data_IF_823088140283
#
_entry.id   IF_823088140283
#
_cell.length_a   1.000
_cell.length_b   1.000
_cell.length_c   1.000
_cell.angle_alpha   90.00
_cell.angle_beta   90.00
_cell.angle_gamma   90.00
#
_symmetry.space_group_name_H-M   'P 1'
#
loop_
_entity.id
_entity.type
_entity.pdbx_description
1 polymer ?
#
# COMPACT_ATOMS: atom_id res chain seq x y z
N UNK A 1 -4.79 -9.57 9.45
CA UNK A 1 -6.00 -9.97 9.75
C UNK A 1 -5.76 -11.58 9.19
N UNK A 2 -5.38 -12.19 8.07
CA UNK A 2 -5.36 -13.23 7.64
C UNK A 2 -4.01 -14.22 8.39
N UNK A 3 -3.28 -13.46 8.62
CA UNK A 3 -2.25 -14.31 9.69
C UNK A 3 -2.67 -14.48 11.37
N UNK A 4 -3.24 -13.38 11.68
CA UNK A 4 -3.81 -13.65 12.71
C UNK A 4 -5.10 -14.13 13.59
N UNK A 5 -5.92 -14.94 12.19
CA UNK A 5 -7.23 -15.22 12.03
C UNK A 5 -8.10 -14.81 12.57
N UNK A 6 -8.11 -13.20 12.61
CA UNK A 6 -8.96 -11.80 12.66
C UNK A 6 -10.18 -11.39 11.44
N UNK A 7 -10.84 -11.12 11.87
CA UNK A 7 -11.91 -10.24 11.01
C UNK A 7 -11.20 -9.31 10.81
N UNK A 8 -11.46 -8.48 9.17
CA UNK A 8 -11.39 -7.35 8.87
C UNK A 8 -12.35 -7.24 8.00
N UNK A 9 -12.98 -6.26 8.36
CA UNK A 9 -14.08 -4.75 7.71
C UNK A 9 -12.90 -3.37 7.56
N UNK A 10 -12.85 -3.12 6.13
CA UNK A 10 -12.18 -1.59 5.70
C UNK A 10 -13.86 -1.13 4.95
N UNK A 11 -13.16 0.26 5.73
CA UNK A 11 -13.67 1.17 5.09
C UNK A 11 -12.93 2.65 4.48
N UNK A 12 -13.59 3.38 3.40
CA UNK A 12 -13.31 4.61 3.05
C UNK A 12 -14.26 5.56 3.24
N UNK A 13 -13.71 6.51 4.36
CA UNK A 13 -14.58 7.51 5.06
C UNK A 13 -15.30 8.67 4.16
N UNK A 14 -14.11 8.56 3.10
CA UNK A 14 -14.83 10.03 2.02
C UNK A 14 -15.63 9.51 1.55
N UNK A 15 -16.11 8.14 0.80
CA UNK A 15 -17.24 7.74 0.14
C UNK A 15 -18.58 8.31 0.96
N UNK A 16 -18.74 7.52 2.49
CA UNK A 16 -19.63 8.00 3.05
C UNK A 16 -20.88 9.68 3.39
N UNK A 17 -21.75 9.46 2.83
CA UNK A 17 -22.67 10.59 3.71
C UNK A 17 -22.43 9.98 5.48
N UNK A 18 -23.14 11.50 5.61
CA UNK A 18 -23.50 11.42 7.43
C UNK A 18 -24.99 10.04 7.09
N UNK A 19 -25.51 10.20 6.52
CA UNK A 19 -27.20 9.23 6.82
C UNK A 19 -26.28 7.25 6.87
N UNK A 20 -25.33 7.21 5.78
CA UNK A 20 -24.95 5.90 5.30
C UNK A 20 -24.19 5.64 6.93
N UNK A 21 -23.41 6.67 6.98
CA UNK A 21 -22.58 6.48 8.05
C UNK A 21 -23.18 6.03 9.57
N UNK A 22 -24.37 7.00 10.29
CA UNK A 22 -24.42 6.82 11.28
C UNK A 22 -26.28 6.04 11.15
N UNK A 23 -26.87 6.47 10.02
CA UNK A 23 -28.36 5.57 9.98
C UNK A 23 -29.06 6.55 9.93
N UNK A 24 -30.35 6.40 9.14
CA UNK A 24 -31.64 7.29 8.65
C UNK A 24 -32.68 7.59 10.04
N UNK A 25 -32.67 8.49 10.57
CA UNK A 25 -33.57 8.76 11.72
C UNK A 25 -34.85 8.30 10.89
N UNK A 26 -35.62 7.48 11.77
CA UNK A 26 -37.10 7.16 12.01
C UNK A 26 -38.08 7.60 13.59
N UNK A 27 -39.24 7.77 13.59
CA UNK A 27 -40.17 8.00 14.16
C UNK A 27 -40.66 6.77 14.52
N UNK A 28 -40.14 6.21 16.05
CA UNK A 28 -40.88 5.10 17.22
C UNK A 28 -41.53 5.82 17.92
N UNK A 29 -42.60 4.96 18.01
CA UNK A 29 -43.63 5.13 19.76
C UNK A 29 -42.64 4.23 20.67
N UNK A 30 -42.75 5.00 21.90
CA UNK A 30 -42.44 4.57 23.07
C UNK A 30 -42.96 4.92 24.34
N UNK A 31 -43.60 4.12 25.22
CA UNK A 31 -44.34 4.40 26.13
C UNK A 31 -43.34 4.31 27.45
N UNK A 32 -43.53 5.59 28.16
CA UNK A 32 -42.66 5.44 29.74
C UNK A 32 -43.97 5.86 30.38
N UNK A 33 -43.97 4.37 31.59
CA UNK A 33 -44.94 4.81 32.61
C UNK A 33 -45.91 4.22 31.98
N UNK A 34 -47.22 5.48 32.10
CA UNK A 34 -48.51 5.76 31.53
C UNK A 34 -48.67 6.48 30.22
N UNK A 35 -47.54 7.16 29.69
CA UNK A 35 -47.17 8.14 28.83
C UNK A 35 -46.88 7.98 27.51
N UNK A 36 -47.45 7.55 25.95
CA UNK A 36 -46.73 7.19 25.00
C UNK A 36 -46.16 8.77 24.15
N UNK A 37 -45.08 8.49 23.44
CA UNK A 37 -44.03 9.54 23.40
C UNK A 37 -43.41 8.94 22.12
N UNK A 38 -43.58 9.64 21.46
CA UNK A 38 -42.92 9.73 19.90
C UNK A 38 -41.57 10.30 20.06
N UNK A 39 -40.57 9.27 19.82
CA UNK A 39 -39.56 9.26 19.85
C UNK A 39 -38.67 9.58 18.61
N UNK A 40 -37.45 9.94 18.12
CA UNK A 40 -36.68 9.95 17.18
C UNK A 40 -35.16 8.56 17.47
N UNK A 41 -35.56 7.74 16.80
CA UNK A 41 -34.55 6.93 16.71
C UNK A 41 -34.10 6.37 15.34
N UNK A 42 -33.03 5.63 15.18
CA UNK A 42 -31.88 5.73 13.72
C UNK A 42 -31.77 4.21 13.29
N UNK A 43 -31.77 4.13 12.15
CA UNK A 43 -31.45 2.58 11.74
C UNK A 43 -29.97 2.44 12.17
N UNK A 44 -29.62 1.46 11.97
CA UNK A 44 -28.53 0.54 12.16
C UNK A 44 -27.47 1.47 11.10
N UNK A 45 -26.24 2.18 11.56
CA UNK A 45 -25.35 2.05 10.76
C UNK A 45 -24.66 1.10 10.18
N UNK A 46 -24.41 1.67 8.86
CA UNK A 46 -23.60 0.44 7.79
C UNK A 46 -22.25 0.29 7.70
N UNK A 47 -21.84 0.58 8.94
CA UNK A 47 -20.44 0.73 9.33
C UNK A 47 -20.18 -0.06 10.11
N UNK A 48 -20.87 -0.20 11.14
CA UNK A 48 -21.61 -1.47 12.50
C UNK A 48 -22.39 -2.18 11.79
N UNK A 49 -23.49 -2.23 10.92
CA UNK A 49 -23.92 -3.39 10.14
C UNK A 49 -23.28 -4.53 9.26
N UNK A 50 -22.04 -4.04 8.86
CA UNK A 50 -20.96 -4.71 8.25
C UNK A 50 -19.99 -5.50 9.15
N UNK A 51 -19.65 -5.38 10.25
CA UNK A 51 -18.76 -5.71 11.18
C UNK A 51 -19.92 -7.26 11.82
N UNK A 52 -21.02 -6.42 12.16
CA UNK A 52 -22.17 -8.20 12.43
C UNK A 52 -21.91 -8.93 11.16
N UNK A 53 -22.19 -8.56 9.93
CA UNK A 53 -22.22 -9.08 8.59
C UNK A 53 -21.18 -10.15 8.79
N UNK A 54 -19.94 -9.44 8.76
CA UNK A 54 -18.59 -10.01 8.69
C UNK A 54 -18.61 -11.22 9.61
N UNK A 55 -19.04 -11.15 10.95
CA UNK A 55 -18.81 -12.02 11.89
C UNK A 55 -19.89 -12.91 11.65
N UNK A 56 -21.11 -12.92 11.29
CA UNK A 56 -22.38 -14.05 10.88
C UNK A 56 -21.40 -15.03 9.85
N UNK A 57 -21.33 -14.27 8.65
CA UNK A 57 -20.80 -14.66 7.43
C UNK A 57 -19.05 -15.70 7.53
N UNK A 58 -18.27 -15.34 9.22
CA UNK A 58 -17.29 -15.93 8.84
C UNK A 58 -17.33 -16.56 10.28
N UNK A 59 -17.80 -16.56 11.26
CA UNK A 59 -18.04 -16.89 12.68
C UNK A 59 -17.03 -16.21 13.42
N UNK A 60 -15.78 -15.67 13.33
CA UNK A 60 -14.98 -14.77 13.99
C UNK A 60 -15.76 -13.65 15.10
N UNK A 61 -15.85 -13.71 16.36
CA UNK A 61 -16.24 -12.78 16.86
C UNK A 61 -15.31 -11.77 17.39
N UNK A 62 -13.31 -11.55 16.77
CA UNK A 62 -13.02 -11.11 16.93
C UNK A 62 -11.91 -10.16 15.73
N UNK A 63 -11.91 -9.09 15.47
CA UNK A 63 -11.83 -8.29 14.05
C UNK A 63 -11.73 -7.10 14.41
N UNK A 64 -10.79 -6.07 13.25
CA UNK A 64 -10.93 -5.30 13.38
C UNK A 64 -11.15 -4.24 12.27
N UNK A 65 -12.25 -2.94 12.91
CA UNK A 65 -12.53 -2.09 11.94
C UNK A 65 -11.84 -1.36 11.69
N UNK A 66 -11.13 -1.44 9.65
CA UNK A 66 -10.45 -0.14 9.64
C UNK A 66 -10.77 0.87 9.21
N UNK A 67 -10.73 2.04 9.18
CA UNK A 67 -11.80 3.52 8.53
C UNK A 67 -10.31 4.25 8.13
N UNK A 68 -10.14 4.08 6.57
CA UNK A 68 -8.84 4.81 5.94
C UNK A 68 -9.80 6.52 5.82
N UNK A 69 -8.83 7.08 5.48
CA UNK A 69 -8.73 8.58 5.33
C UNK A 69 -9.64 9.87 6.60
N UNK A 70 -9.78 8.79 7.56
CA UNK A 70 -10.24 9.41 8.70
C UNK A 70 -10.36 11.01 8.98
N UNK A 71 -9.12 11.92 8.75
CA UNK A 71 -9.00 13.13 8.47
C UNK A 71 -9.73 13.74 6.97
N UNK A 72 -10.01 13.01 5.97
CA UNK A 72 -10.60 13.81 5.03
C UNK A 72 -12.21 13.62 5.21
N UNK A 73 -12.65 13.72 6.49
CA UNK A 73 -14.27 13.36 6.69
C UNK A 73 -14.94 14.68 6.49
N UNK A 74 -16.36 15.23 5.77
CA UNK A 74 -16.96 16.23 5.79
C UNK A 74 -17.15 16.60 6.94
N UNK A 75 -17.20 18.08 7.15
CA UNK A 75 -17.54 19.12 8.42
C UNK A 75 -18.68 18.34 8.86
N UNK A 76 -19.47 17.83 8.31
CA UNK A 76 -21.21 17.45 9.09
C UNK A 76 -20.94 16.14 10.03
N UNK A 77 -19.81 15.45 8.90
CA UNK A 77 -19.57 13.71 9.75
C UNK A 77 -18.54 14.01 10.68
N UNK A 78 -17.79 14.76 10.78
CA UNK A 78 -16.85 14.76 11.76
C UNK A 78 -16.58 14.62 13.30
N UNK A 79 -17.57 15.64 13.73
CA UNK A 79 -18.13 15.16 15.08
C UNK A 79 -18.42 13.75 15.30
N UNK A 80 -19.50 13.44 15.12
CA UNK A 80 -19.97 12.20 14.98
C UNK A 80 -18.84 11.20 14.76
N UNK A 81 -18.24 10.71 13.70
CA UNK A 81 -16.61 10.30 13.60
C UNK A 81 -15.55 10.11 14.82
N UNK A 82 -15.32 11.72 15.10
CA UNK A 82 -14.39 11.66 16.60
C UNK A 82 -15.45 10.55 18.01
N UNK A 83 -16.99 11.24 18.20
CA UNK A 83 -17.54 10.42 19.05
C UNK A 83 -17.67 8.92 18.87
N UNK A 84 -17.73 8.46 17.42
CA UNK A 84 -17.67 7.05 17.29
C UNK A 84 -16.57 6.23 17.83
N UNK A 85 -15.06 7.23 17.05
CA UNK A 85 -14.11 6.59 17.96
C UNK A 85 -13.64 6.06 19.46
N UNK A 86 -13.97 7.30 20.36
CA UNK A 86 -14.21 7.25 21.82
C UNK A 86 -15.25 6.25 22.06
N UNK A 87 -16.44 6.63 22.07
CA UNK A 87 -17.40 5.28 22.37
C UNK A 87 -17.41 4.51 21.68
N UNK A 88 -16.96 4.16 20.48
CA UNK A 88 -17.29 2.33 19.83
C UNK A 88 -18.96 2.50 19.62
N UNK A 89 -19.80 3.78 19.03
CA UNK A 89 -21.34 3.70 19.04
C UNK A 89 -21.05 4.73 18.33
N UNK A 90 -22.52 4.52 17.21
CA UNK A 90 -23.53 5.46 16.73
C UNK A 90 -24.76 5.63 17.23
N UNK A 91 -24.92 6.40 17.90
CA UNK A 91 -26.51 6.80 18.52
C UNK A 91 -26.60 5.73 19.90
N UNK A 92 -27.74 4.55 19.39
CA UNK A 92 -28.11 3.15 20.78
C UNK A 92 -27.21 1.98 19.72
N UNK A 93 -26.38 2.17 18.85
CA UNK A 93 -25.82 0.91 18.26
C UNK A 93 -24.10 1.23 18.33
N UNK A 94 -23.82 -0.34 19.23
CA UNK A 94 -22.40 -0.31 19.40
C UNK A 94 -21.38 -1.40 18.61
N UNK A 95 -20.34 -0.58 18.60
CA UNK A 95 -19.00 -1.99 17.84
C UNK A 95 -19.30 -3.23 18.64
N UNK A 96 -19.78 -4.45 18.02
CA UNK A 96 -19.53 -5.72 18.91
C UNK A 96 -18.36 -5.75 20.00
N UNK A 97 -17.96 -6.33 21.18
CA UNK A 97 -16.98 -6.71 21.55
C UNK A 97 -15.93 -7.66 21.02
N UNK A 98 -14.52 -7.47 21.33
CA UNK A 98 -13.48 -8.13 20.32
C UNK A 98 -13.21 -7.48 19.20
N UNK A 99 -13.82 -6.40 18.83
CA UNK A 99 -13.37 -5.52 17.59
C UNK A 99 -12.70 -4.31 18.09
N UNK A 100 -11.61 -4.04 17.38
CA UNK A 100 -10.64 -2.82 17.34
C UNK A 100 -11.12 -1.56 15.95
N UNK A 101 -11.48 -0.50 16.28
CA UNK A 101 -11.31 0.45 15.40
C UNK A 101 -9.79 0.85 14.90
N UNK A 102 -9.08 0.82 13.63
CA UNK A 102 -8.28 1.41 13.44
C UNK A 102 -8.40 2.50 12.62
N UNK A 103 -7.79 3.50 12.41
CA UNK A 103 -7.72 4.54 11.71
C UNK A 103 -6.95 4.86 10.74
N UNK A 104 -6.25 5.20 9.45
CA UNK A 104 -5.35 5.64 8.51
C UNK A 104 -6.35 7.08 8.15
N UNK A 105 -4.93 7.83 8.17
CA UNK A 105 -5.03 9.44 7.56
C UNK A 105 -4.28 9.98 7.33
N UNK A 106 -3.69 10.70 6.05
CA UNK A 106 -2.39 11.31 5.46
C UNK A 106 -2.65 12.83 6.50
N UNK A 107 -0.82 12.98 6.23
CA UNK A 107 -0.79 14.45 7.23
C UNK A 107 -0.66 15.51 6.06
N UNK A 108 -1.55 16.79 6.75
CA UNK A 108 -1.38 17.97 5.86
C UNK A 108 -0.83 18.46 4.65
N UNK A 109 0.36 17.75 4.87
CA UNK A 109 1.53 18.10 3.95
C UNK A 109 0.78 17.53 2.81
N UNK A 110 0.35 16.09 2.24
CA UNK A 110 0.19 15.21 1.54
C UNK A 110 -1.35 15.80 1.22
N UNK A 111 -2.62 16.29 2.10
CA UNK A 111 -3.29 16.77 1.46
C UNK A 111 -4.25 17.58 1.71
N UNK A 112 -4.35 18.75 0.86
CA UNK A 112 -4.82 20.17 1.85
C UNK A 112 -6.28 20.30 2.46
N UNK A 113 -6.99 18.95 1.66
CA UNK A 113 -8.59 18.72 2.06
C UNK A 113 -8.22 17.85 3.92
N UNK A 114 -7.50 18.04 4.31
CA UNK A 114 -6.94 16.94 5.55
C UNK A 114 -7.66 18.16 6.60
N UNK A 115 -7.88 17.73 7.65
CA UNK A 115 -8.32 18.31 9.06
C UNK A 115 -7.45 17.67 10.23
N UNK A 116 -6.80 18.53 11.02
CA UNK A 116 -6.17 18.58 12.23
C UNK A 116 -7.42 17.72 13.16
N UNK A 117 -6.42 16.77 13.71
CA UNK A 117 -7.59 16.28 15.11
C UNK A 117 -7.23 17.32 16.32
N UNK A 118 -7.97 17.88 16.96
CA UNK A 118 -7.51 18.62 18.04
C UNK A 118 -7.51 18.28 19.60
N UNK A 119 -6.43 18.65 20.51
CA UNK A 119 -5.48 17.75 21.32
C UNK A 119 -6.55 16.86 22.25
N UNK A 120 -7.47 16.99 22.70
CA UNK A 120 -8.46 16.39 23.12
C UNK A 120 -9.10 14.98 22.34
N UNK A 121 -8.88 14.96 20.95
CA UNK A 121 -9.09 13.86 20.26
C UNK A 121 -7.88 13.01 20.22
N UNK A 122 -7.16 13.79 19.95
CA UNK A 122 -4.80 12.58 20.27
C UNK A 122 -4.89 12.28 21.60
N UNK A 123 -5.74 12.97 22.70
CA UNK A 123 -4.97 12.19 24.00
C UNK A 123 -6.00 10.98 23.88
N UNK A 124 -7.15 10.73 23.26
CA UNK A 124 -8.36 9.36 23.45
C UNK A 124 -7.44 8.53 22.57
N UNK A 125 -6.65 8.89 21.52
CA UNK A 125 -6.32 7.83 20.58
C UNK A 125 -4.86 7.21 20.43
N UNK A 126 -4.40 6.45 20.14
CA UNK A 126 -2.84 6.05 20.38
C UNK A 126 -2.85 6.12 18.65
N UNK A 127 -1.67 7.42 18.26
CA UNK A 127 -1.15 7.65 17.16
C UNK A 127 -0.01 6.66 16.83
N UNK A 128 0.27 6.24 15.61
CA UNK A 128 1.32 5.53 15.43
C UNK A 128 1.66 6.59 13.85
N UNK A 129 2.88 6.74 13.96
CA UNK A 129 3.66 7.50 12.79
C UNK A 129 4.23 6.60 11.64
N UNK A 130 3.74 5.97 10.62
CA UNK A 130 4.31 5.45 9.59
C UNK A 130 4.88 6.49 8.69
N UNK A 131 6.57 6.06 8.83
CA UNK A 131 7.34 6.60 7.93
C UNK A 131 7.54 5.71 6.49
N UNK A 132 8.24 6.08 5.38
CA UNK A 132 8.48 5.51 4.71
C UNK A 132 9.74 4.93 4.63
N UNK A 133 10.16 3.25 4.84
CA UNK A 133 11.59 3.12 4.95
C UNK A 133 11.78 2.17 3.91
N UNK A 134 13.08 2.44 3.18
CA UNK A 134 13.35 1.73 1.91
C UNK A 134 13.86 0.01 2.19
N UNK A 135 14.70 -0.56 3.44
CA UNK A 135 14.83 -1.45 3.51
C UNK A 135 13.54 -2.59 3.76
N UNK A 136 12.48 -1.98 4.66
CA UNK A 136 11.36 -2.77 5.00
C UNK A 136 10.81 -2.69 3.96
N UNK A 137 10.91 -1.83 2.65
CA UNK A 137 10.16 -1.67 1.24
C UNK A 137 10.55 -2.74 0.60
N UNK A 138 11.74 -3.37 0.48
CA UNK A 138 12.97 -3.73 -0.47
C UNK A 138 12.50 -5.08 0.47
N UNK A 139 12.62 -5.74 1.24
CA UNK A 139 11.93 -7.21 1.45
C UNK A 139 10.51 -7.00 0.98
N UNK A 140 8.95 -6.51 1.46
CA UNK A 140 8.59 -6.53 1.02
C UNK A 140 8.80 -6.61 -0.69
N UNK A 141 9.48 -5.78 -1.40
CA UNK A 141 9.79 -6.08 -2.62
C UNK A 141 10.15 -7.17 -3.48
N UNK A 142 11.34 -7.98 -2.66
CA UNK A 142 11.60 -9.06 -3.31
C UNK A 142 10.02 -10.45 -2.90
N UNK A 143 9.06 -10.00 -1.62
CA UNK A 143 8.18 -11.14 -1.90
C UNK A 143 7.11 -10.87 -2.68
N UNK A 144 7.34 -9.67 -2.99
CA UNK A 144 5.54 -9.44 -4.55
C UNK A 144 6.63 -9.55 -5.69
N UNK A 145 7.83 -10.01 -6.11
CA UNK A 145 7.97 -10.14 -6.97
C UNK A 145 8.26 -8.55 -8.10
N UNK A 146 8.76 -7.24 -7.26
CA UNK A 146 9.26 -6.05 -8.01
C UNK A 146 10.18 -6.28 -8.79
N UNK A 147 10.32 -5.75 -10.06
CA UNK A 147 11.40 -5.82 -11.16
C UNK A 147 12.35 -5.55 -10.56
N UNK A 148 13.62 -6.10 -11.51
CA UNK A 148 14.89 -6.31 -10.70
C UNK A 148 15.19 -4.98 -10.86
N UNK A 149 15.44 -4.39 -12.07
CA UNK A 149 15.71 -2.85 -12.16
C UNK A 149 15.47 -1.84 -11.50
N UNK A 150 13.92 -2.02 -10.82
CA UNK A 150 13.95 -1.06 -9.85
C UNK A 150 14.53 -1.23 -8.54
N UNK A 151 14.23 -2.25 -8.00
CA UNK A 151 15.06 -2.79 -6.82
C UNK A 151 16.85 -2.44 -6.74
N UNK A 152 17.29 -2.36 -8.17
CA UNK A 152 18.71 -2.18 -7.89
C UNK A 152 18.55 -0.85 -8.45
N UNK A 153 18.16 0.07 -8.93
CA UNK A 153 18.18 1.66 -8.67
C UNK A 153 18.07 2.02 -7.37
N UNK A 154 17.37 1.77 -7.15
CA UNK A 154 16.55 2.30 -5.98
C UNK A 154 17.51 1.98 -4.41
N UNK A 155 18.93 0.52 -4.52
CA UNK A 155 19.72 0.42 -3.79
C UNK A 155 20.73 1.38 -4.04
N UNK A 156 21.02 1.38 -5.46
CA UNK A 156 21.80 2.81 -5.88
C UNK A 156 21.41 4.24 -5.72
N UNK A 157 20.63 4.51 -5.40
CA UNK A 157 20.08 5.47 -5.31
C UNK A 157 18.46 5.98 -4.19
N UNK A 158 19.02 5.54 -3.03
CA UNK A 158 17.88 5.28 -1.43
C UNK A 158 17.24 6.53 -1.68
N UNK A 159 17.57 7.81 -2.15
CA UNK A 159 16.96 9.53 -1.44
C UNK A 159 15.67 9.23 -2.38
N UNK A 160 15.86 8.40 -3.71
CA UNK A 160 14.95 8.37 -4.49
C UNK A 160 13.19 7.79 -4.68
N UNK A 161 13.65 6.97 -4.05
CA UNK A 161 12.60 5.92 -2.93
C UNK A 161 11.15 6.66 -2.76
N UNK A 162 11.73 7.59 -1.82
CA UNK A 162 10.38 8.51 -1.41
C UNK A 162 11.21 9.95 -1.13
N UNK A 163 10.18 10.91 -2.54
CA UNK A 163 11.10 12.06 -2.40
C UNK A 163 9.79 12.55 -3.04
N UNK A 164 9.06 14.09 -2.08
CA UNK A 164 8.34 14.91 -2.20
C UNK A 164 8.84 16.62 -2.66
N UNK A 165 8.53 17.41 -3.40
CA UNK A 165 8.98 18.53 -3.59
C UNK A 165 7.82 19.89 -3.93
N UNK A 166 7.91 20.43 -3.51
CA UNK A 166 6.79 21.36 -4.18
C UNK A 166 7.52 22.74 -5.07
N UNK A 167 6.99 22.76 -6.06
CA UNK A 167 7.66 23.60 -7.36
C UNK A 167 6.74 24.69 -7.59
N UNK A 168 6.89 25.39 -8.37
CA UNK A 168 5.99 26.93 -8.82
C UNK A 168 4.77 26.25 -9.55
N UNK A 169 5.03 25.24 -10.17
CA UNK A 169 4.10 24.25 -10.87
C UNK A 169 3.50 23.24 -10.24
N UNK A 170 3.39 22.78 -9.36
CA UNK A 170 2.52 22.26 -8.79
C UNK A 170 3.42 20.51 -7.82
N UNK A 171 3.35 20.29 -7.17
CA UNK A 171 4.12 19.18 -6.98
C UNK A 171 4.63 18.17 -7.17
N UNK A 172 6.14 17.73 -7.24
CA UNK A 172 6.54 16.47 -8.05
C UNK A 172 6.87 15.60 -6.42
N UNK A 173 6.67 14.40 -7.15
CA UNK A 173 7.23 13.01 -6.29
C UNK A 173 7.49 12.34 -6.72
N UNK A 174 8.40 10.95 -6.08
CA UNK A 174 8.07 9.54 -5.95
C UNK A 174 7.98 8.89 -4.94
N UNK A 175 6.96 7.80 -5.14
CA UNK A 175 6.83 7.23 -3.66
C UNK A 175 7.03 5.41 -3.97
N UNK A 176 6.84 4.85 -3.14
CA UNK A 176 7.11 3.69 -2.90
C UNK A 176 5.39 2.64 -3.93
N UNK A 177 4.52 3.27 -3.86
CA UNK A 177 3.55 2.44 -4.56
C UNK A 177 3.86 3.65 -6.33
N UNK A 178 4.23 4.45 -6.37
CA UNK A 178 4.66 4.93 -7.74
C UNK A 178 5.70 3.78 -8.58
N UNK A 179 6.58 3.55 -7.83
CA UNK A 179 7.14 2.56 -7.90
C UNK A 179 7.68 1.15 -7.95
N UNK A 180 5.90 0.76 -7.32
CA UNK A 180 5.40 -0.96 -7.48
C UNK A 180 4.34 -1.09 -8.88
N UNK A 181 3.67 -0.01 -8.77
CA UNK A 181 3.13 0.44 -10.25
C UNK A 181 3.94 0.57 -11.47
N UNK A 182 5.00 1.12 -11.57
CA UNK A 182 6.09 1.31 -12.16
C UNK A 182 6.88 -0.73 -12.47
N UNK A 183 6.67 -0.72 -11.68
CA UNK A 183 7.34 -2.26 -11.74
C UNK A 183 6.62 -3.51 -12.70
N UNK A 184 5.35 -3.29 -11.97
CA UNK A 184 4.42 -3.95 -12.65
C UNK A 184 4.07 -3.85 -13.85
N UNK A 185 4.18 -2.22 -14.84
CA UNK A 185 4.16 -1.78 -16.00
C UNK A 185 5.32 -2.20 -16.73
N UNK A 186 6.59 -2.28 -16.26
CA UNK A 186 7.67 -2.51 -16.76
C UNK A 186 7.53 -4.21 -17.48
N UNK A 187 7.12 -5.16 -16.04
CA UNK A 187 7.00 -6.32 -16.51
C UNK A 187 5.95 -6.95 -17.67
N UNK A 188 4.86 -6.15 -17.90
CA UNK A 188 3.48 -6.07 -18.72
C UNK A 188 4.57 -5.95 -20.33
N UNK A 189 4.77 -4.74 -20.32
CA UNK A 189 6.10 -4.28 -21.63
C UNK A 189 7.33 -5.19 -21.85
N UNK A 190 7.85 -5.70 -21.27
CA UNK A 190 8.73 -6.81 -21.69
C UNK A 190 8.06 -7.76 -21.98
N UNK A 191 6.94 -8.53 -21.77
CA UNK A 191 6.28 -9.75 -22.42
C UNK A 191 5.49 -8.83 -23.45
N UNK A 192 5.12 -7.97 -23.96
CA UNK A 192 4.62 -7.66 -25.06
C UNK A 192 5.69 -6.82 -26.08
N UNK A 193 7.25 -7.07 -25.59
CA UNK A 193 8.45 -6.70 -26.46
C UNK A 193 8.21 -4.88 -26.78
N UNK A 194 7.35 -4.50 -25.75
CA UNK A 194 7.87 -3.04 -25.65
C UNK A 194 8.52 -1.99 -25.11
N UNK A 195 8.85 -0.94 -25.07
CA UNK A 195 10.10 -0.36 -24.42
C UNK A 195 9.48 0.44 -23.40
N UNK A 196 10.13 0.73 -22.34
CA UNK A 196 9.48 1.68 -21.66
C UNK A 196 10.79 3.38 -21.47
N UNK A 197 9.78 4.11 -21.90
CA UNK A 197 11.08 5.27 -22.30
C UNK A 197 10.63 6.63 -21.09
N UNK A 198 11.06 7.73 -20.86
CA UNK A 198 11.24 8.31 -19.86
C UNK A 198 9.42 9.08 -19.73
N UNK A 199 8.83 9.10 -20.86
CA UNK A 199 7.41 9.34 -20.55
C UNK A 199 6.79 8.49 -20.05
N UNK A 200 6.84 7.12 -20.03
CA UNK A 200 6.19 6.50 -19.45
C UNK A 200 6.16 6.22 -18.11
N UNK A 201 7.77 6.37 -17.86
CA UNK A 201 8.34 6.36 -16.39
C UNK A 201 7.56 7.72 -15.41
N UNK A 202 6.96 8.72 -16.35
CA UNK A 202 7.15 9.97 -15.58
C UNK A 202 5.28 9.66 -15.56
N UNK A 203 4.67 9.23 -15.78
CA UNK A 203 3.61 8.27 -15.59
C UNK A 203 3.48 8.39 -14.00
N UNK A 204 4.21 7.66 -13.63
CA UNK A 204 4.53 6.73 -12.37
C UNK A 204 5.37 7.70 -11.45
N UNK A 205 6.54 8.06 -11.77
CA UNK A 205 7.42 8.71 -11.08
C UNK A 205 7.24 10.12 -11.78
N UNK A 206 6.33 11.18 -10.38
CA UNK A 206 6.17 12.15 -11.27
C UNK A 206 7.37 13.17 -10.39
N UNK A 207 8.42 12.69 -10.27
CA UNK A 207 9.76 13.72 -10.20
C UNK A 207 10.71 13.71 -11.66
N UNK A 208 10.49 15.00 -12.15
CA UNK A 208 11.67 14.82 -13.59
C UNK A 208 12.24 14.28 -13.99
N UNK A 209 13.41 15.19 -12.31
CA UNK A 209 14.85 13.84 -12.76
C UNK A 209 14.95 12.80 -12.34
N UNK A 210 13.85 12.31 -11.53
CA UNK A 210 14.24 10.71 -11.05
C UNK A 210 13.82 10.11 -12.36
N UNK A 211 12.38 10.32 -13.07
CA UNK A 211 11.72 9.61 -14.18
C UNK A 211 12.73 10.12 -15.19
N UNK A 212 13.83 10.44 -15.64
CA UNK A 212 14.95 10.51 -16.26
C UNK A 212 15.86 10.26 -16.46
N UNK A 213 16.47 9.85 -15.00
CA UNK A 213 17.42 9.05 -14.47
C UNK A 213 17.46 7.60 -14.27
N UNK A 214 15.58 7.24 -14.00
CA UNK A 214 15.28 5.90 -13.93
C UNK A 214 15.31 5.68 -15.19
N UNK A 215 14.78 6.20 -16.54
CA UNK A 215 14.59 5.76 -17.59
C UNK A 215 16.24 4.93 -18.13
N UNK A 216 16.85 6.40 -17.74
CA UNK A 216 18.47 6.13 -18.61
C UNK A 216 18.89 4.76 -17.86
N UNK A 217 18.79 4.47 -16.50
CA UNK A 217 18.93 3.20 -15.88
C UNK A 217 18.97 2.14 -16.71
N UNK A 218 17.26 2.09 -16.72
CA UNK A 218 16.17 1.08 -17.30
C UNK A 218 16.71 0.75 -18.39
N UNK A 219 17.36 1.89 -19.54
CA UNK A 219 17.75 1.55 -20.92
C UNK A 219 19.15 0.86 -20.62
N UNK A 220 20.34 0.96 -19.96
CA UNK A 220 21.48 0.23 -19.60
C UNK A 220 21.31 -0.91 -18.83
N UNK A 221 20.25 -1.00 -18.14
CA UNK A 221 20.16 -2.56 -17.47
C UNK A 221 19.69 -3.39 -18.45
N UNK A 222 18.98 -2.95 -19.66
CA UNK A 222 18.38 -3.72 -20.46
C UNK A 222 19.47 -4.23 -21.33
N UNK A 223 20.41 -3.03 -22.55
CA UNK A 223 21.57 -3.77 -22.84
C UNK A 223 22.51 -4.48 -22.12
N UNK A 224 22.76 -4.33 -20.40
CA UNK A 224 23.68 -5.29 -20.13
C UNK A 224 23.06 -6.54 -19.69
N UNK A 225 21.48 -6.98 -19.61
CA UNK A 225 21.40 -7.82 -19.82
C UNK A 225 21.55 -8.63 -20.72
N UNK A 226 21.27 -8.09 -21.84
CA UNK A 226 22.02 -8.62 -22.91
C UNK A 226 23.30 -9.29 -23.63
N UNK A 227 24.18 -7.98 -23.11
CA UNK A 227 25.77 -7.81 -23.57
C UNK A 227 26.47 -8.57 -22.56
N UNK A 228 25.86 -9.24 -21.96
CA UNK A 228 26.48 -9.87 -20.63
C UNK A 228 26.46 -11.66 -20.57
N UNK A 229 24.92 -11.96 -21.32
CA UNK A 229 24.11 -12.71 -21.42
C UNK A 229 24.39 -13.51 -20.04
N UNK A 230 23.29 -12.98 -19.22
CA UNK A 230 23.19 -12.87 -17.38
C UNK A 230 22.41 -14.29 -16.92
N UNK A 231 22.34 -15.13 -17.95
CA UNK A 231 21.38 -16.03 -17.56
C UNK A 231 22.57 -17.40 -17.77
N UNK A 232 23.86 -16.95 -19.08
CA UNK A 232 24.60 -17.81 -19.38
C UNK A 232 25.31 -18.19 -17.88
N UNK A 233 25.67 -16.85 -17.60
CA UNK A 233 26.21 -16.24 -15.88
C UNK A 233 26.40 -17.13 -15.24
N UNK A 234 24.55 -17.08 -14.82
CA UNK A 234 24.33 -17.97 -13.51
C UNK A 234 23.94 -19.43 -13.79
N UNK A 235 24.22 -20.01 -15.04
CA UNK A 235 24.36 -21.40 -15.48
C UNK A 235 26.29 -21.97 -15.50
N UNK A 236 26.79 -21.16 -14.91
CA UNK A 236 28.47 -21.26 -14.68
C UNK A 236 28.98 -21.39 -16.30
N UNK A 237 28.39 -20.66 -17.31
CA UNK A 237 28.73 -20.41 -18.83
C UNK A 237 29.01 -19.22 -18.97
N UNK A 238 30.57 -19.07 -19.29
CA UNK A 238 31.17 -17.39 -19.88
C UNK A 238 31.94 -17.73 -20.81
N UNK A 239 32.04 -16.50 -21.77
CA UNK A 239 33.38 -17.05 -22.55
C UNK A 239 34.75 -15.80 -22.00
N UNK A 240 35.42 -15.90 -22.99
CA UNK A 240 36.85 -14.92 -22.82
C UNK A 240 36.49 -13.52 -23.16
N UNK A 241 35.36 -13.55 -23.90
CA UNK A 241 35.02 -12.37 -24.19
C UNK A 241 34.34 -11.69 -23.44
N UNK A 242 33.58 -12.54 -22.41
CA UNK A 242 32.13 -11.91 -21.40
C UNK A 242 33.36 -11.74 -20.27
N UNK A 243 34.32 -12.22 -19.91
CA UNK A 243 35.14 -11.97 -18.89
C UNK A 243 35.71 -10.50 -19.05
N UNK A 244 36.75 -10.62 -20.24
CA UNK A 244 36.85 -9.35 -20.92
C UNK A 244 36.25 -7.46 -20.89
N UNK A 245 35.02 -8.63 -21.31
CA UNK A 245 33.82 -7.11 -20.96
C UNK A 245 33.88 -7.22 -19.58
N UNK A 246 33.88 -7.48 -18.63
CA UNK A 246 33.35 -7.20 -17.00
C UNK A 246 34.17 -6.81 -16.29
N UNK A 247 35.88 -7.06 -16.88
CA UNK A 247 37.24 -6.87 -15.99
C UNK A 247 37.50 -5.20 -16.70
N UNK A 248 36.80 -5.02 -17.89
CA UNK A 248 36.64 -3.71 -18.72
C UNK A 248 35.69 -2.42 -18.01
N UNK A 249 34.64 -3.19 -17.75
CA UNK A 249 33.64 -2.33 -17.35
C UNK A 249 33.55 -1.43 -16.33
N UNK A 250 32.55 -0.30 -16.04
CA UNK A 250 32.69 0.77 -15.49
C UNK A 250 31.94 0.15 -14.32
N UNK A 251 32.53 1.35 -13.47
CA UNK A 251 31.67 0.70 -11.74
C UNK A 251 30.62 0.79 -11.95
N UNK A 252 29.53 1.59 -12.65
CA UNK A 252 28.03 1.81 -12.65
C UNK A 252 27.47 0.70 -12.97
N UNK A 253 28.26 0.25 -14.47
CA UNK A 253 28.32 -0.88 -14.99
C UNK A 253 28.45 -2.71 -14.50
N UNK A 254 29.80 -2.65 -13.37
CA UNK A 254 29.63 -3.73 -12.66
C UNK A 254 28.49 -3.37 -11.49
N UNK A 255 27.80 -2.26 -10.84
CA UNK A 255 26.67 -2.30 -10.11
C UNK A 255 25.50 -2.85 -10.56
N UNK A 256 24.97 -2.38 -11.84
CA UNK A 256 23.80 -3.29 -12.67
C UNK A 256 24.33 -4.11 -12.93
N UNK A 257 25.30 -5.05 -13.31
CA UNK A 257 25.32 -6.28 -13.73
C UNK A 257 24.95 -7.31 -12.43
N UNK A 258 25.69 -6.86 -11.04
CA UNK A 258 25.52 -7.36 -9.88
C UNK A 258 23.88 -7.53 -9.33
N UNK A 259 23.61 -6.62 -9.83
CA UNK A 259 22.06 -6.34 -9.60
C UNK A 259 21.03 -7.29 -10.40
N UNK A 260 21.62 -7.11 -12.17
CA UNK A 260 20.88 -8.34 -12.34
C UNK A 260 20.77 -9.56 -12.19
N UNK A 261 22.41 -9.99 -11.42
CA UNK A 261 22.49 -11.37 -11.27
C UNK A 261 22.02 -11.30 -9.75
N UNK A 262 21.77 -10.50 -8.71
CA UNK A 262 20.97 -10.86 -7.69
C UNK A 262 19.22 -10.73 -8.02
N UNK A 263 18.77 -10.18 -8.74
CA UNK A 263 17.83 -10.28 -9.34
C UNK A 263 17.05 -11.35 -9.59
N UNK A 264 17.94 -11.91 -10.57
CA UNK A 264 17.62 -13.43 -10.96
C UNK A 264 18.11 -14.61 -10.18
N UNK A 265 18.76 -14.38 -9.21
CA UNK A 265 19.07 -15.41 -7.71
C UNK A 265 18.10 -15.49 -7.56
N UNK A 266 17.42 -13.95 -6.75
CA UNK A 266 16.44 -14.33 -6.11
C UNK A 266 15.22 -14.54 -6.18
N UNK A 267 14.95 -14.25 -7.43
CA UNK A 267 13.56 -14.76 -8.54
C UNK A 267 14.26 -16.81 -8.15
N UNK A 268 14.97 -17.20 -8.68
CA UNK A 268 15.29 -18.50 -8.55
C UNK A 268 15.27 -19.22 -7.68
N UNK A 269 15.60 -18.51 -6.66
CA UNK A 269 15.06 -19.58 -5.08
C UNK A 269 13.91 -19.16 -4.30
N UNK A 270 12.96 -18.03 -5.27
CA UNK A 270 11.56 -17.72 -5.01
C UNK A 270 10.83 -19.10 -5.60
N UNK A 271 11.34 -19.32 -6.89
CA UNK A 271 10.95 -20.64 -8.01
C UNK A 271 10.80 -21.51 -7.37
N UNK A 272 12.22 -22.10 -6.84
CA UNK A 272 12.38 -23.13 -5.64
C UNK A 272 11.42 -23.59 -4.73
N UNK A 273 11.40 -22.23 -4.41
CA UNK A 273 10.47 -22.35 -2.35
C UNK A 273 9.15 -22.58 -2.91
N UNK A 274 8.69 -21.84 -3.96
CA UNK A 274 7.37 -22.32 -4.51
C UNK A 274 6.89 -23.89 -4.62
N UNK A 275 7.85 -24.17 -5.36
CA UNK A 275 8.17 -25.58 -6.19
C UNK A 275 8.02 -26.31 -4.88
N UNK A 276 8.64 -26.68 -4.23
CA UNK A 276 9.35 -27.17 -2.89
C UNK A 276 8.12 -27.24 -2.08
N UNK A 277 7.36 -25.77 -1.85
CA UNK A 277 6.21 -26.11 -0.83
C UNK A 277 4.12 -26.47 -1.41
N UNK A 278 4.54 -26.66 -3.00
CA UNK A 278 3.81 -27.27 -3.54
C UNK A 278 3.93 -28.51 -3.73
N UNK A 279 4.60 -29.49 -3.71
CA UNK A 279 5.12 -30.54 -3.75
C UNK A 279 4.77 -31.71 -2.06
N UNK A 280 4.91 -30.52 -0.79
CA UNK A 280 4.98 -30.97 0.37
C UNK A 280 3.11 -30.55 0.89
N UNK A 281 2.59 -29.73 -0.20
CA UNK A 281 1.51 -29.90 0.45
C UNK A 281 0.73 -30.84 -0.69
N UNK A 282 1.21 -31.34 -1.47
CA UNK A 282 0.50 -32.49 -1.94
C UNK A 282 1.07 -34.07 -1.73
N UNK A 283 2.21 -33.85 -0.63
CA UNK A 283 2.28 -35.37 0.00
C UNK A 283 1.33 -35.53 1.26
N UNK A 284 0.41 -34.52 2.02
CA UNK A 284 -0.78 -34.14 3.09
C UNK A 284 -1.89 -34.48 2.32
#
# INVERSE_FOLDING_TARGET
ARECKVGLVSYTITHHTRQSAVGLPFIKEKTFGQETFSVTEYTMSEIIASVYEKMEKTGLREGILFIDEINCVSETLAPMMLQFLQGKTFGNQKVPEGWVIVTAGNPPEYNKSVREFDVVTLDRIKRIDVQPDFEVWKEYAYEQGIHPAVISYLELRRKNFYRMENTVDGRIFATARGWEDLSRLIQVYETLDKEVDREVVYQYIQHPLIAKDFAAYLALYNKYKTDYAVEDLLQGKWTPITLGKIRNASLDEHLSIVGLLNGKLSQLFADCYFMDAYEIGRAH
#
